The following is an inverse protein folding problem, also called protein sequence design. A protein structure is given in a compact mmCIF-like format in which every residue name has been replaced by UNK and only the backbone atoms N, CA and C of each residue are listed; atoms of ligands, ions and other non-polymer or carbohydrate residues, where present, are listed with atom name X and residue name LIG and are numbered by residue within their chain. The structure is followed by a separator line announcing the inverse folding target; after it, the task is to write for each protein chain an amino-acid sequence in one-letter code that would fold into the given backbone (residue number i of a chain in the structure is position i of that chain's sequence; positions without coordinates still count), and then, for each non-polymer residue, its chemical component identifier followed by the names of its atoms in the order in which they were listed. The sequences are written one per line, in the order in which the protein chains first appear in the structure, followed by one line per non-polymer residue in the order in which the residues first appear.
data_IF_018846001725
#
_entry.id   IF_018846001725
#
_cell.length_a   1.000
_cell.length_b   1.000
_cell.length_c   1.000
_cell.angle_alpha   90.00
_cell.angle_beta   90.00
_cell.angle_gamma   90.00
#
_symmetry.space_group_name_H-M   'P 1'
#
loop_
_entity.id
_entity.type
_entity.pdbx_description
1 polymer ?
#
# COMPACT_ATOMS: atom_id res chain seq x y z
N UNK A 1 1.73 0.81 -5.77
CA UNK A 1 1.17 1.00 -5.98
C UNK A 1 -0.09 1.44 -4.99
N UNK A 2 -0.16 2.81 -4.49
CA UNK A 2 -1.13 2.83 -3.15
C UNK A 2 -1.75 3.93 -3.04
N UNK A 3 -2.60 4.27 -2.16
CA UNK A 3 -3.05 5.45 -1.87
C UNK A 3 -2.54 6.21 -0.82
N UNK A 4 -2.71 7.60 -0.61
CA UNK A 4 -2.18 8.81 0.53
C UNK A 4 -2.56 8.14 1.94
N UNK A 5 -3.27 7.60 1.84
CA UNK A 5 -3.53 6.60 3.75
C UNK A 5 -2.58 5.48 3.80
N UNK A 6 -2.39 4.86 3.39
CA UNK A 6 -1.03 4.04 3.22
C UNK A 6 0.44 4.61 3.49
N UNK A 7 0.43 5.48 2.86
CA UNK A 7 1.97 6.20 3.23
C UNK A 7 1.78 7.12 4.67
N UNK A 8 0.82 7.58 5.64
CA UNK A 8 0.43 8.58 5.97
C UNK A 8 0.73 7.58 7.51
N UNK A 9 -0.09 6.10 7.40
CA UNK A 9 -0.30 5.05 8.50
C UNK A 9 1.23 4.62 8.74
N UNK A 10 1.76 4.26 7.21
CA UNK A 10 3.60 3.80 7.69
C UNK A 10 4.01 4.63 8.72
N UNK A 11 4.13 5.58 7.82
CA UNK A 11 5.12 7.08 8.39
C UNK A 11 4.49 7.31 10.29
N UNK A 12 3.44 7.32 10.33
CA UNK A 12 2.97 7.14 11.67
C UNK A 12 3.25 6.23 12.34
N UNK A 13 2.93 4.74 12.26
CA UNK A 13 3.35 3.68 12.54
C UNK A 13 5.41 3.65 12.93
N UNK A 14 6.07 3.69 11.98
CA UNK A 14 7.41 4.05 12.12
C UNK A 14 8.29 5.26 13.09
N UNK A 15 7.23 6.26 13.30
CA UNK A 15 7.38 7.14 14.15
C UNK A 15 7.00 6.91 15.69
N UNK A 16 5.75 6.44 15.73
CA UNK A 16 4.86 6.10 16.95
C UNK A 16 4.39 5.27 17.38
N UNK A 17 4.34 4.34 16.80
CA UNK A 17 4.10 2.86 16.93
C UNK A 17 2.23 3.02 16.90
N UNK A 18 1.67 3.73 16.30
CA UNK A 18 0.00 4.05 16.54
C UNK A 18 -0.32 4.39 14.77
N UNK A 19 -1.23 4.10 14.22
CA UNK A 19 -1.98 3.88 13.07
C UNK A 19 -2.78 4.72 13.60
N UNK A 20 -4.18 5.92 12.96
CA UNK A 20 -5.11 6.81 13.39
C UNK A 20 -4.95 6.64 15.00
N UNK A 21 -4.34 6.78 15.76
CA UNK A 21 -3.89 6.47 17.07
C UNK A 21 -4.37 5.27 17.93
N UNK A 22 -3.91 4.43 17.15
CA UNK A 22 -4.67 2.99 18.11
C UNK A 22 -3.05 3.17 17.95
N UNK A 23 -2.74 2.06 19.19
CA UNK A 23 -1.35 1.26 19.53
C UNK A 23 -1.36 0.23 18.45
N UNK A 24 -0.50 -0.01 17.87
CA UNK A 24 0.04 -1.19 16.70
C UNK A 24 -0.43 -2.95 17.90
N UNK A 25 0.30 -2.60 18.63
CA UNK A 25 0.74 -3.76 19.91
C UNK A 25 -0.11 -4.21 21.01
N UNK A 26 -0.84 -2.97 21.03
CA UNK A 26 -2.36 -3.03 22.13
C UNK A 26 -3.36 -3.35 21.21
N UNK A 27 -3.99 -2.59 20.08
CA UNK A 27 -4.71 -2.52 19.49
C UNK A 27 -5.79 -1.42 20.33
N UNK A 28 -4.96 -0.84 21.52
CA UNK A 28 -6.38 0.24 21.87
C UNK A 28 -5.74 1.77 21.85
N UNK A 29 -6.85 2.35 21.62
CA UNK A 29 -6.75 3.99 21.78
C UNK A 29 -5.78 4.74 22.48
N UNK A 30 -5.01 5.25 21.87
CA UNK A 30 -3.85 5.95 22.69
C UNK A 30 -4.66 7.20 23.18
N UNK A 31 -4.33 7.88 24.32
CA UNK A 31 -4.50 9.46 24.89
C UNK A 31 -4.09 10.58 23.48
N UNK A 32 -4.76 11.21 23.05
CA UNK A 32 -4.91 11.85 21.68
C UNK A 32 -4.05 11.35 20.68
N UNK A 33 -4.68 10.35 20.59
CA UNK A 33 -4.51 9.20 18.74
C UNK A 33 -4.13 10.00 17.77
N UNK A 34 -5.11 11.17 17.75
CA UNK A 34 -5.37 12.26 16.94
C UNK A 34 -3.86 12.74 16.50
N UNK A 35 -3.50 13.52 17.53
CA UNK A 35 -2.13 14.64 17.74
C UNK A 35 -0.99 13.14 16.78
N UNK A 36 -0.72 11.98 16.97
CA UNK A 36 0.08 11.02 16.39
C UNK A 36 -0.12 11.29 14.85
N UNK A 37 -1.05 11.26 14.47
CA UNK A 37 -1.88 11.03 13.56
C UNK A 37 -1.11 12.36 12.17
N UNK A 38 -1.43 13.32 12.63
CA UNK A 38 -1.28 14.99 12.72
C UNK A 38 0.82 15.03 12.95
N UNK A 39 1.11 14.69 13.72
CA UNK A 39 2.54 14.57 13.94
C UNK A 39 3.47 13.96 12.37
N UNK A 40 2.96 13.01 12.36
CA UNK A 40 3.15 11.85 10.98
C UNK A 40 3.16 12.90 9.64
N UNK A 41 1.85 13.06 9.40
CA UNK A 41 1.90 14.27 8.50
C UNK A 41 2.82 15.39 8.60
N UNK A 42 2.72 16.47 9.68
CA UNK A 42 3.51 17.67 9.90
C UNK A 42 4.97 16.99 9.71
N UNK A 43 5.61 16.29 9.82
CA UNK A 43 6.88 15.37 9.91
C UNK A 43 7.19 15.35 8.22
N UNK A 44 6.46 14.41 7.87
CA UNK A 44 6.32 14.30 6.20
C UNK A 44 6.54 15.32 5.53
N UNK A 45 5.51 16.69 5.38
CA UNK A 45 5.48 17.65 5.18
C UNK A 45 6.95 18.35 5.29
N UNK A 46 7.10 18.46 6.48
CA UNK A 46 8.56 18.89 6.60
C UNK A 46 9.74 18.33 6.32
N UNK A 47 9.96 17.13 5.89
CA UNK A 47 10.86 16.45 4.68
C UNK A 47 10.52 16.85 3.40
N UNK A 48 9.35 17.20 3.23
CA UNK A 48 9.17 17.06 1.67
C UNK A 48 8.84 15.84 0.83
N UNK A 49 8.91 15.17 1.13
CA UNK A 49 9.20 13.99 0.34
C UNK A 49 9.69 12.77 1.13
N UNK A 50 8.76 11.34 1.01
CA UNK A 50 9.09 9.93 1.33
C UNK A 50 10.85 9.75 1.65
N UNK A 51 11.55 9.45 0.36
CA UNK A 51 12.91 9.77 0.67
C UNK A 51 13.93 10.38 1.26
N UNK A 52 13.45 11.64 1.51
CA UNK A 52 14.31 12.66 2.37
C UNK A 52 13.55 12.01 3.62
N UNK A 53 12.88 11.75 4.34
CA UNK A 53 12.53 11.60 5.80
C UNK A 53 12.94 10.23 6.23
N UNK A 54 13.32 9.58 5.52
CA UNK A 54 13.81 8.01 5.16
C UNK A 54 15.57 8.14 5.47
N UNK A 55 16.26 8.95 4.13
CA UNK A 55 17.67 9.21 4.36
C UNK A 55 17.56 10.28 5.76
N UNK A 56 17.12 10.93 6.34
CA UNK A 56 17.06 12.10 7.42
C UNK A 56 17.13 11.09 8.74
N UNK A 57 17.25 9.69 8.64
CA UNK A 57 17.12 8.65 9.51
C UNK A 57 15.94 8.49 10.83
N UNK A 58 14.80 10.13 10.27
CA UNK A 58 13.52 9.85 11.33
C UNK A 58 12.82 8.44 11.01
N UNK A 59 12.10 7.79 10.20
CA UNK A 59 11.94 6.64 10.08
C UNK A 59 12.43 5.68 9.69
N UNK A 60 12.51 4.44 10.31
CA UNK A 60 14.00 3.44 10.48
C UNK A 60 12.84 2.39 9.89
N UNK A 61 11.94 1.70 9.79
CA UNK A 61 10.84 0.78 9.40
C UNK A 61 9.77 1.11 8.51
N UNK A 62 8.96 0.12 8.54
CA UNK A 62 7.53 0.22 7.13
C UNK A 62 8.17 0.25 5.87
N UNK A 63 6.97 0.13 5.20
CA UNK A 63 6.65 -0.08 3.63
C UNK A 63 7.40 1.05 2.79
N UNK A 64 7.66 2.05 3.20
CA UNK A 64 8.13 3.09 2.38
C UNK A 64 9.30 2.70 2.94
N UNK A 65 10.47 3.14 3.93
CA UNK A 65 11.54 2.46 3.82
C UNK A 65 11.84 1.13 3.42
N UNK A 66 11.19 0.11 3.20
CA UNK A 66 12.09 -0.61 2.96
C UNK A 66 11.74 -0.42 1.09
N UNK A 67 10.91 0.13 0.61
CA UNK A 67 10.50 0.78 -0.88
C UNK A 67 11.95 1.35 -1.06
N UNK A 68 12.48 2.80 -0.53
CA UNK A 68 13.39 3.14 -0.75
C UNK A 68 14.92 2.57 -0.81
N UNK A 69 14.73 1.67 0.50
CA UNK A 69 16.28 0.92 0.99
C UNK A 69 16.66 0.00 -0.40
N UNK A 70 15.32 -0.51 -0.87
CA UNK A 70 16.02 -1.55 -1.63
C UNK A 70 15.70 -0.95 -3.28
N UNK A 71 15.32 0.26 -3.40
CA UNK A 71 15.06 0.74 -4.91
C UNK A 71 14.24 0.23 -5.55
N UNK A 72 12.91 0.29 -4.37
CA UNK A 72 11.42 -0.71 -5.07
C UNK A 72 10.92 0.50 -5.47
N UNK A 73 10.10 0.45 -6.65
CA UNK A 73 9.75 2.27 -7.26
C UNK A 73 8.45 2.16 -6.79
N UNK A 74 7.53 3.03 -6.31
CA UNK A 74 6.54 2.84 -5.75
C UNK A 74 5.36 4.68 -6.55
N UNK A 75 4.22 4.27 -6.95
CA UNK A 75 3.26 5.69 -6.89
C UNK A 75 2.40 5.29 -6.24
N UNK A 76 2.35 7.12 -5.87
CA UNK A 76 1.21 7.14 -4.86
C UNK A 76 0.18 7.92 -5.36
N UNK A 77 -1.18 7.67 -5.35
CA UNK A 77 -2.70 7.95 -5.82
C UNK A 77 -3.32 8.69 -4.91
N UNK A 78 -3.56 10.18 -4.81
CA UNK A 78 -4.78 11.00 -4.43
C UNK A 78 -5.94 10.50 -4.74
N UNK A 79 -6.68 10.55 -3.76
CA UNK A 79 -8.41 10.75 -3.97
C UNK A 79 -9.18 11.60 -3.21
N UNK A 80 -10.51 12.05 -3.55
CA UNK A 80 -11.62 12.68 -2.95
C UNK A 80 -11.52 12.58 -1.36
N UNK A 81 -11.18 11.60 -0.99
CA UNK A 81 -11.39 11.47 0.74
C UNK A 81 -10.08 11.63 1.35
N UNK A 82 -9.21 12.33 0.40
CA UNK A 82 -7.41 12.82 1.43
C UNK A 82 -8.07 14.07 1.85
N UNK A 83 -8.14 14.59 3.08
CA UNK A 83 -7.98 15.61 3.55
C UNK A 83 -6.10 16.12 3.62
N UNK A 84 -5.56 16.42 2.57
CA UNK A 84 -4.51 17.41 2.43
C UNK A 84 -3.43 16.09 1.73
N UNK A 85 -3.32 15.39 0.67
CA UNK A 85 -2.54 14.78 0.23
C UNK A 85 -0.98 14.45 0.82
N UNK A 86 0.06 14.13 1.05
CA UNK A 86 1.52 13.92 1.01
C UNK A 86 2.36 14.68 0.15
N UNK A 87 3.18 14.91 0.09
CA UNK A 87 4.21 15.60 -0.72
C UNK A 87 4.41 15.08 -2.10
N UNK A 88 4.63 13.39 -2.01
CA UNK A 88 4.49 12.26 -3.01
C UNK A 88 3.37 11.98 -4.02
N UNK A 89 2.12 12.56 -3.19
CA UNK A 89 0.86 11.92 -3.64
C UNK A 89 0.86 12.42 -4.73
N UNK A 90 0.37 11.99 -6.22
CA UNK A 90 0.11 12.69 -7.10
C UNK A 90 -1.64 12.82 -6.64
N UNK A 91 -1.99 14.42 -7.19
CA UNK A 91 -3.23 14.62 -6.87
C UNK A 91 -4.41 14.79 -8.41
N UNK A 92 -3.40 14.89 -9.53
CA UNK A 92 -3.83 15.05 -10.89
C UNK A 92 -4.58 13.25 -11.01
N UNK A 93 -5.65 12.92 -11.21
CA UNK A 93 -6.09 11.09 -11.58
C UNK A 93 -5.79 10.90 -12.39
N UNK A 94 -5.78 11.72 -13.90
CA UNK A 94 -4.86 11.36 -14.87
C UNK A 94 -3.43 10.85 -15.21
N UNK A 95 -2.56 11.69 -14.36
CA UNK A 95 -1.59 11.58 -14.17
C UNK A 95 -1.02 10.17 -13.50
N UNK A 96 -2.15 9.99 -12.26
CA UNK A 96 -1.25 9.21 -11.73
C UNK A 96 -2.06 7.79 -11.92
N UNK A 97 -3.03 7.56 -12.88
CA UNK A 97 -3.24 6.96 -14.19
C UNK A 97 -2.16 6.18 -15.15
N UNK A 98 -1.48 7.29 -15.41
CA UNK A 98 -0.40 7.06 -16.64
C UNK A 98 0.59 6.15 -15.91
N UNK A 99 1.45 7.20 -14.66
CA UNK A 99 2.06 6.44 -14.02
C UNK A 99 1.77 5.09 -13.75
N UNK A 100 0.71 4.95 -12.94
CA UNK A 100 0.30 3.49 -12.90
C UNK A 100 0.51 1.94 -14.08
N UNK A 101 -0.22 3.11 -15.32
CA UNK A 101 0.32 2.14 -16.37
C UNK A 101 2.02 1.46 -16.71
N UNK A 102 2.93 2.80 -16.67
CA UNK A 102 3.96 2.49 -16.95
C UNK A 102 4.48 1.40 -16.14
N UNK A 103 4.07 1.08 -14.72
CA UNK A 103 4.42 0.04 -14.10
C UNK A 103 3.82 -1.20 -14.20
N UNK A 104 2.45 -1.26 -15.20
CA UNK A 104 1.28 -2.15 -14.77
C UNK A 104 1.96 -2.93 -16.47
N UNK A 105 2.66 -2.19 -17.49
CA UNK A 105 3.19 -2.58 -18.61
C UNK A 105 4.13 -3.63 -18.35
N UNK A 106 4.96 -3.91 -17.15
CA UNK A 106 5.76 -4.70 -17.18
C UNK A 106 5.83 -5.50 -15.83
N UNK A 107 4.34 -5.79 -15.64
CA UNK A 107 4.04 -6.81 -14.49
C UNK A 107 3.79 -7.95 -15.03
N UNK A 108 4.22 -9.08 -14.31
CA UNK A 108 3.51 -10.52 -14.55
C UNK A 108 1.83 -10.78 -13.83
N UNK A 109 2.31 -10.45 -12.39
CA UNK A 109 1.90 -10.71 -11.23
C UNK A 109 1.08 -9.67 -10.72
N UNK A 110 -0.24 -9.07 -10.29
CA UNK A 110 -0.85 -7.81 -9.66
C UNK A 110 -0.95 -8.78 -8.36
N UNK A 111 -0.69 -8.37 -6.95
CA UNK A 111 -1.26 -8.47 -5.68
C UNK A 111 -1.98 -7.37 -5.20
N UNK A 112 -3.67 -7.69 -5.47
CA UNK A 112 -4.23 -6.39 -4.58
C UNK A 112 -4.88 -6.61 -3.19
N UNK A 113 -4.15 -5.81 -2.60
CA UNK A 113 -4.52 -5.42 -0.89
C UNK A 113 -5.04 -4.86 -0.05
N UNK A 114 -6.47 -5.34 0.33
CA UNK A 114 -7.25 -4.80 1.67
C UNK A 114 -7.65 -3.29 0.68
N UNK A 115 -7.87 -3.07 -0.77
CA UNK A 115 -8.39 -1.73 -1.41
C UNK A 115 -9.02 -2.00 -2.63
N UNK A 116 -10.27 -1.35 -2.24
CA UNK A 116 -11.35 -1.27 -3.17
C UNK A 116 -11.04 -0.51 -4.41
N UNK A 117 -10.74 0.95 -4.33
CA UNK A 117 -10.54 2.19 -5.33
C UNK A 117 -9.43 2.18 -6.07
N UNK A 118 -8.35 1.58 -5.48
CA UNK A 118 -6.83 1.74 -6.22
C UNK A 118 -7.19 0.30 -7.05
N UNK A 119 -7.59 -0.82 -6.50
CA UNK A 119 -7.92 -2.08 -7.09
C UNK A 119 -8.88 -1.82 -8.34
N UNK A 120 -9.72 -1.75 -8.26
CA UNK A 120 -11.14 -1.17 -9.19
C UNK A 120 -9.68 -0.43 -10.51
N UNK A 121 -9.46 0.73 -9.80
CA UNK A 121 -8.52 1.62 -11.30
C UNK A 121 -7.72 0.90 -11.32
N UNK A 122 -6.74 0.48 -10.87
CA UNK A 122 -5.74 -1.14 -11.79
C UNK A 122 -6.21 -1.78 -12.32
N UNK A 123 -7.28 -2.75 -11.93
CA UNK A 123 -8.08 -3.76 -12.58
C UNK A 123 -8.72 -3.40 -13.92
N UNK A 124 -8.84 -1.82 -14.06
CA UNK A 124 -9.45 -1.44 -15.04
C UNK A 124 -8.25 -1.34 -16.51
N UNK A 125 -6.74 -0.57 -15.78
CA UNK A 125 -5.56 -0.63 -17.27
C UNK A 125 -4.79 -2.55 -17.05
N UNK A 126 -5.32 -3.10 -16.17
CA UNK A 126 -3.97 -4.33 -16.03
C UNK A 126 -4.72 -4.99 -17.64
N UNK A 127 -3.33 -5.20 -18.31
CA UNK A 127 -3.32 -6.28 -19.68
C UNK A 127 -3.77 -7.50 -19.63
N UNK A 128 -5.08 -8.18 -20.33
CA UNK A 128 -5.77 -9.87 -20.09
C UNK A 128 -4.02 -10.45 -19.53
N UNK A 129 -2.99 -10.70 -20.32
CA UNK A 129 -2.00 -11.75 -19.72
C UNK A 129 -1.46 -11.62 -18.34
N UNK A 130 -1.52 -10.44 -17.66
CA UNK A 130 -1.25 -10.26 -16.84
C UNK A 130 -2.33 -11.29 -15.22
N UNK A 131 -1.74 -12.28 -14.46
CA UNK A 131 -2.55 -12.85 -13.35
C UNK A 131 -2.60 -11.88 -12.44
N UNK A 132 -3.65 -11.96 -11.61
CA UNK A 132 -4.52 -10.77 -10.64
C UNK A 132 -4.74 -12.15 -9.43
N UNK A 133 -3.91 -11.40 -8.32
CA UNK A 133 -4.77 -12.12 -7.02
C UNK A 133 -5.36 -10.70 -5.77
N UNK A 134 -6.90 -10.86 -6.00
CA UNK A 134 -7.41 -9.98 -4.93
C UNK A 134 -7.51 -10.41 -3.79
N UNK A 135 -7.10 -9.87 -2.71
CA UNK A 135 -6.96 -10.29 -1.17
C UNK A 135 -7.56 -9.19 -0.61
N UNK A 136 -8.61 -9.62 0.23
CA UNK A 136 -9.53 -8.93 1.29
C UNK A 136 -10.19 -9.94 2.28
N UNK A 137 -10.11 -8.85 3.73
CA UNK A 137 -11.65 -9.58 4.27
C UNK A 137 -12.73 -9.96 4.13
N UNK A 138 -13.03 -8.51 3.17
CA UNK A 138 -14.65 -9.18 2.97
C UNK A 138 -15.16 -9.50 1.89
N UNK A 139 -15.93 -10.29 1.95
CA UNK A 139 -15.88 -11.20 0.35
C UNK A 139 -16.49 -9.88 -0.61
N UNK A 140 -17.93 -9.13 0.45
CA UNK A 140 -17.73 -8.42 -0.91
C UNK A 140 -16.88 -7.80 -1.90
N UNK A 141 -15.92 -7.04 -1.41
CA UNK A 141 -14.90 -6.66 -1.74
C UNK A 141 -14.21 -7.54 -3.12
N UNK A 142 -14.06 -8.92 -2.47
CA UNK A 142 -13.31 -9.74 -2.85
C UNK A 142 -14.29 -9.96 -4.43
N UNK A 143 -15.35 -10.02 -4.75
CA UNK A 143 -16.44 -10.58 -5.40
C UNK A 143 -16.42 -9.36 -6.40
N UNK A 144 -16.54 -8.20 -5.43
CA UNK A 144 -16.52 -6.68 -6.58
C UNK A 144 -15.09 -6.54 -7.58
N UNK A 145 -13.91 -7.64 -7.24
CA UNK A 145 -12.99 -6.96 -7.58
C UNK A 145 -13.13 -8.34 -8.80
N UNK A 146 -13.32 -9.34 -8.57
CA UNK A 146 -13.31 -10.45 -9.31
C UNK A 146 -14.28 -10.25 -10.88
N UNK A 147 -15.10 -9.55 -10.20
CA UNK A 147 -16.26 -9.46 -11.46
C UNK A 147 -15.85 -8.11 -12.53
N UNK A 148 -14.72 -7.20 -12.11
CA UNK A 148 -13.97 -6.44 -12.79
C UNK A 148 -13.21 -6.84 -13.30
N UNK A 149 -12.31 -7.61 -13.06
CA UNK A 149 -10.68 -8.55 -12.81
C UNK A 149 -10.96 -9.28 -14.01
N UNK A 150 -11.75 -9.40 -14.56
CA UNK A 150 -11.83 -10.25 -15.78
C UNK A 150 -11.58 -12.32 -15.52
N UNK A 151 -12.01 -13.46 -16.10
CA UNK A 151 -11.42 -14.40 -15.79
C UNK A 151 -9.62 -15.28 -15.41
N UNK A 152 -8.90 -14.01 -15.26
CA UNK A 152 -7.51 -13.84 -15.12
C UNK A 152 -7.42 -13.89 -13.69
N UNK A 153 -8.47 -13.12 -12.70
CA UNK A 153 -8.39 -12.95 -11.76
C UNK A 153 -8.62 -14.02 -10.39
N UNK A 154 -8.13 -13.98 -9.23
CA UNK A 154 -8.47 -15.35 -8.42
C UNK A 154 -8.76 -14.35 -7.01
N UNK A 155 -9.39 -14.69 -6.58
CA UNK A 155 -10.10 -13.76 -5.12
C UNK A 155 -9.95 -15.16 -4.09
N UNK A 156 -9.20 -14.01 -2.90
CA UNK A 156 -9.12 -14.81 -1.55
C UNK A 156 -9.29 -13.95 -0.61
N UNK A 157 -10.68 -14.70 0.38
CA UNK A 157 -11.27 -14.02 1.92
C UNK A 157 -9.90 -14.59 2.65
N UNK A 158 -9.50 -13.44 3.52
CA UNK A 158 -8.66 -13.81 4.09
C UNK A 158 -7.86 -12.03 4.57
N UNK A 159 -7.65 -12.39 5.90
CA UNK A 159 -7.01 -10.95 6.06
C UNK A 159 -5.49 -10.78 6.11
N UNK A 160 -5.03 -9.75 5.50
CA UNK A 160 -3.29 -9.47 4.68
C UNK A 160 -2.80 -9.56 5.48
N UNK A 161 -2.81 -9.36 6.96
CA UNK A 161 -1.69 -9.40 8.18
C UNK A 161 -1.68 -11.53 8.35
N UNK A 162 -2.68 -12.27 8.06
CA UNK A 162 -2.07 -13.26 7.96
C UNK A 162 -1.72 -14.06 6.57
N UNK A 163 -2.29 -13.39 5.21
CA UNK A 163 -1.96 -13.89 4.37
C UNK A 163 -0.11 -13.60 4.16
N UNK A 164 0.18 -12.38 4.19
CA UNK A 164 1.53 -12.04 3.50
C UNK A 164 2.70 -12.61 4.32
N UNK A 165 2.73 -13.12 5.75
CA UNK A 165 3.56 -13.97 6.19
C UNK A 165 3.59 -15.57 5.84
N UNK A 166 2.25 -15.76 5.01
CA UNK A 166 2.22 -17.29 4.49
C UNK A 166 2.92 -17.44 2.90
N UNK A 167 2.28 -16.40 2.49
CA UNK A 167 3.00 -15.93 1.41
C UNK A 167 4.34 -15.97 1.06
N UNK A 168 5.07 -15.74 2.20
CA UNK A 168 6.76 -14.81 2.46
C UNK A 168 6.95 -16.57 2.70
N UNK A 169 6.73 -17.21 3.55
CA UNK A 169 7.14 -18.43 3.76
C UNK A 169 7.14 -19.32 2.91
N UNK A 170 6.24 -19.33 2.32
CA UNK A 170 6.18 -20.51 0.73
C UNK A 170 7.11 -19.98 -0.26
N UNK A 171 7.18 -18.46 -0.39
CA UNK A 171 8.00 -18.59 -1.25
C UNK A 171 9.33 -18.65 -0.96
N UNK A 172 10.08 -18.47 -0.15
CA UNK A 172 11.33 -18.62 0.60
C UNK A 172 11.84 -19.96 0.55
N UNK A 173 10.43 -20.71 1.09
CA UNK A 173 10.67 -22.51 0.78
C UNK A 173 10.76 -22.84 -0.71
N UNK A 174 10.33 -22.63 -1.84
CA UNK A 174 9.79 -22.68 -3.40
C UNK A 174 11.84 -22.38 -3.26
N UNK A 175 12.01 -21.04 -3.11
CA UNK A 175 13.20 -20.77 -3.47
C UNK A 175 14.81 -21.26 -3.12
N UNK A 176 14.47 -21.96 -2.29
CA UNK A 176 15.43 -22.77 -1.54
C UNK A 176 15.21 -24.10 -2.48
N UNK A 177 14.37 -24.76 -2.78
CA UNK A 177 13.96 -26.07 -3.27
C UNK A 177 14.27 -25.80 -5.11
N UNK A 178 14.69 -24.82 -5.36
CA UNK A 178 15.25 -24.36 -6.50
C UNK A 178 16.65 -23.78 -6.91
N UNK A 179 16.88 -24.39 -5.77
CA UNK A 179 18.67 -24.13 -5.81
C UNK A 179 19.41 -25.91 -5.69
#
# INVERSE_FOLDING_TARGET
MAGNALLIHDVENSLLHTSLGVDIEKGSFTSMGHRNHIIAVNELFKAGSVKKIVNSGKIKSGIFYECIKNNIPFVLAGSIRDDGPAPDVIIDVVEAQKKYQTILANADLVIMLSTMLHSIAVGNMIPSTVKVVAIDINPSAVTKLLDRGTGQAIGVVSDVGLFLPILLQNVKRLQQSLK
#
